data_IF_222726652361
#
_entry.id   IF_222726652361
#
_cell.length_a   1.000
_cell.length_b   1.000
_cell.length_c   1.000
_cell.angle_alpha   90.00
_cell.angle_beta   90.00
_cell.angle_gamma   90.00
#
_symmetry.space_group_name_H-M   'P 1'
#
loop_
_entity.id
_entity.type
_entity.pdbx_description
1 polymer ?
#
# COMPACT_ATOMS: atom_id res chain seq x y z
N UNK A 1 -89.69 -18.98 0.79
CA UNK A 1 -88.45 -19.39 0.26
C UNK A 1 -87.67 -18.47 0.51
N UNK A 2 -86.92 -18.52 0.88
CA UNK A 2 -85.70 -17.24 0.98
C UNK A 2 -84.40 -18.25 1.23
N UNK A 3 -83.57 -17.61 0.10
CA UNK A 3 -82.06 -17.44 -0.61
C UNK A 3 -81.12 -16.94 0.39
N UNK A 4 -80.78 -17.79 0.65
CA UNK A 4 -79.21 -17.74 1.68
C UNK A 4 -78.42 -17.55 0.68
N UNK A 5 -77.49 -16.06 0.39
CA UNK A 5 -76.46 -15.41 -0.41
C UNK A 5 -75.24 -15.73 0.82
N UNK A 6 -74.35 -16.88 0.09
CA UNK A 6 -72.93 -17.08 0.83
C UNK A 6 -71.58 -15.97 0.13
N UNK A 7 -71.22 -15.57 1.16
CA UNK A 7 -70.19 -14.51 0.91
C UNK A 7 -68.79 -14.83 1.26
N UNK A 8 -68.07 -15.67 -0.04
CA UNK A 8 -66.50 -15.82 0.53
C UNK A 8 -66.09 -14.67 0.62
N UNK A 9 -65.57 -14.24 1.44
CA UNK A 9 -63.71 -13.17 1.94
C UNK A 9 -62.93 -14.37 1.56
N UNK A 10 -62.75 -13.77 1.10
CA UNK A 10 -61.03 -14.10 0.30
C UNK A 10 -59.88 -13.04 0.68
N UNK A 11 -59.23 -13.86 1.60
CA UNK A 11 -58.11 -12.65 2.31
C UNK A 11 -56.75 -12.95 1.93
N UNK A 12 -56.18 -12.08 1.03
CA UNK A 12 -55.51 -12.23 0.41
C UNK A 12 -54.36 -11.85 1.58
N UNK A 13 -53.60 -12.82 1.95
CA UNK A 13 -52.30 -12.52 2.68
C UNK A 13 -51.03 -11.95 1.44
N UNK A 14 -50.84 -10.35 1.89
CA UNK A 14 -49.63 -10.33 1.37
C UNK A 14 -48.43 -10.70 2.42
N UNK A 15 -47.70 -11.30 1.64
CA UNK A 15 -46.12 -11.66 2.22
C UNK A 15 -45.43 -10.69 1.94
N UNK A 16 -45.14 -9.65 3.01
CA UNK A 16 -44.44 -9.10 3.00
C UNK A 16 -42.77 -9.24 2.70
N UNK A 17 -42.51 -9.58 1.94
CA UNK A 17 -41.36 -10.06 1.86
C UNK A 17 -40.08 -8.82 2.10
N UNK A 18 -39.34 -9.26 2.96
CA UNK A 18 -38.53 -7.32 3.41
C UNK A 18 -37.49 -7.76 2.29
N UNK A 19 -37.32 -6.36 1.29
CA UNK A 19 -36.63 -6.30 0.35
C UNK A 19 -34.91 -6.63 1.12
N UNK A 20 -34.76 -7.74 0.63
CA UNK A 20 -33.22 -7.79 0.81
C UNK A 20 -32.19 -6.57 0.42
N UNK A 21 -31.65 -6.04 1.50
CA UNK A 21 -31.10 -5.24 1.58
C UNK A 21 -29.85 -5.87 1.08
N UNK A 22 -29.83 -5.48 -0.52
CA UNK A 22 -28.57 -5.48 -0.99
C UNK A 22 -27.31 -4.80 -0.38
N UNK A 23 -26.64 -5.60 -0.04
CA UNK A 23 -25.40 -4.59 0.48
C UNK A 23 -25.05 -3.57 -0.43
N UNK A 24 -25.49 -2.42 -0.52
CA UNK A 24 -24.33 -1.71 -1.42
C UNK A 24 -22.47 -1.70 -1.73
N UNK A 25 -22.51 -2.41 -2.72
CA UNK A 25 -20.95 -2.51 -3.03
C UNK A 25 -20.45 -1.03 -2.39
N UNK A 26 -18.87 -1.47 -1.54
CA UNK A 26 -18.65 -0.11 -1.20
C UNK A 26 -17.39 0.73 -2.22
N UNK A 27 -17.04 0.02 -3.86
CA UNK A 27 -16.58 0.72 -4.49
C UNK A 27 -17.74 0.71 -5.63
N UNK A 28 -18.59 1.80 -5.66
CA UNK A 28 -19.52 1.56 -6.44
C UNK A 28 -19.61 2.18 -8.11
N UNK A 29 -18.48 1.90 -8.74
CA UNK A 29 -18.27 2.44 -9.96
C UNK A 29 -18.27 1.07 -10.82
N UNK A 30 -18.77 1.35 -12.08
CA UNK A 30 -18.36 0.20 -12.81
C UNK A 30 -16.82 0.54 -13.62
N UNK A 31 -16.44 -1.08 -14.04
CA UNK A 31 -15.03 -0.36 -14.67
C UNK A 31 -15.32 -2.00 -15.63
N UNK A 32 -14.19 -2.03 -16.26
CA UNK A 32 -13.72 -3.15 -17.07
C UNK A 32 -12.36 -3.69 -17.12
N UNK A 33 -12.02 -4.92 -17.49
CA UNK A 33 -10.73 -5.13 -17.44
C UNK A 33 -10.59 -6.00 -18.50
N UNK A 34 -9.41 -5.25 -19.81
CA UNK A 34 -8.71 -5.65 -20.75
C UNK A 34 -7.22 -6.48 -20.48
N UNK A 35 -6.65 -7.73 -21.08
CA UNK A 35 -5.36 -8.04 -21.17
C UNK A 35 -5.25 -7.54 -22.67
N UNK A 36 -4.27 -6.91 -22.77
CA UNK A 36 -3.29 -7.00 -24.53
C UNK A 36 -2.77 -8.64 -24.46
N UNK A 37 -2.86 -8.74 -25.54
CA UNK A 37 -1.95 -9.82 -26.18
C UNK A 37 -0.50 -9.77 -25.54
N UNK A 38 0.36 -8.77 -25.88
CA UNK A 38 1.71 -8.68 -24.58
C UNK A 38 1.54 -8.95 -22.82
N UNK A 39 0.12 -8.99 -22.12
CA UNK A 39 0.11 -9.57 -21.43
C UNK A 39 -0.32 -8.00 -20.27
N UNK A 40 -0.25 -6.61 -20.81
CA UNK A 40 -0.63 -5.76 -20.38
C UNK A 40 -1.93 -5.75 -19.50
N UNK A 41 -2.17 -5.87 -18.37
CA UNK A 41 -3.76 -5.20 -17.94
C UNK A 41 -4.34 -4.21 -18.30
N UNK A 42 -5.22 -3.71 -18.53
CA UNK A 42 -5.73 -2.21 -18.36
C UNK A 42 -7.12 -2.66 -17.45
N UNK A 43 -7.37 -1.47 -16.37
CA UNK A 43 -8.00 -1.19 -15.76
C UNK A 43 -9.19 0.03 -15.86
N UNK A 44 -10.35 -0.12 -16.45
CA UNK A 44 -10.64 1.11 -16.97
C UNK A 44 -11.65 1.17 -16.35
N UNK A 45 -12.29 2.60 -15.60
CA UNK A 45 -13.11 3.27 -15.19
C UNK A 45 -13.66 4.69 -15.34
N UNK A 46 -14.52 4.19 -16.39
CA UNK A 46 -15.16 5.54 -17.08
C UNK A 46 -16.20 6.20 -16.01
N UNK A 47 -16.30 7.68 -15.69
CA UNK A 47 -16.72 8.26 -15.20
C UNK A 47 -17.32 9.39 -15.44
N UNK A 48 -18.72 9.90 -15.10
CA UNK A 48 -19.32 11.41 -15.64
C UNK A 48 -18.94 12.88 -14.64
N UNK A 49 -17.34 12.33 -14.03
CA UNK A 49 -16.79 13.66 -13.61
C UNK A 49 -16.05 14.29 -15.06
N UNK A 50 -16.63 15.26 -15.04
CA UNK A 50 -16.29 16.38 -16.50
C UNK A 50 -15.06 16.77 -16.67
N UNK A 51 -14.61 16.60 -17.72
CA UNK A 51 -13.22 16.66 -17.75
C UNK A 51 -11.82 16.61 -17.34
N UNK A 52 -11.72 15.76 -15.93
CA UNK A 52 -11.11 14.98 -15.80
C UNK A 52 -10.18 13.65 -15.65
N UNK A 53 -9.15 13.11 -16.27
CA UNK A 53 -8.59 12.07 -16.52
C UNK A 53 -7.44 11.45 -15.47
N UNK A 54 -7.64 10.51 -14.55
CA UNK A 54 -6.33 10.02 -13.77
C UNK A 54 -5.83 8.80 -14.46
N UNK A 55 -4.46 8.51 -15.09
CA UNK A 55 -3.96 7.70 -15.46
C UNK A 55 -2.53 7.27 -14.98
N UNK A 56 -2.72 5.83 -14.70
CA UNK A 56 -1.64 5.36 -13.55
C UNK A 56 -1.57 4.24 -14.14
N UNK A 57 0.32 4.17 -14.00
CA UNK A 57 1.16 2.63 -14.55
C UNK A 57 1.61 2.78 -13.17
N UNK A 58 1.30 0.82 -12.96
CA UNK A 58 1.65 0.52 -11.66
C UNK A 58 2.18 -1.00 -11.84
N UNK A 59 3.53 -0.76 -11.69
CA UNK A 59 4.96 -1.91 -11.76
C UNK A 59 4.42 -2.23 -10.85
N UNK A 60 4.39 -3.75 -10.81
CA UNK A 60 5.05 -4.88 -9.79
C UNK A 60 5.86 -5.30 -9.15
N UNK A 61 6.99 -4.07 -9.15
CA UNK A 61 8.31 -3.87 -8.75
C UNK A 61 8.52 -2.51 -7.31
N UNK A 62 8.77 -3.76 -6.75
CA UNK A 62 9.21 -2.54 -5.86
C UNK A 62 10.68 -3.53 -5.04
N UNK A 63 11.14 -3.01 -3.57
CA UNK A 63 11.76 -3.35 -2.43
C UNK A 63 12.10 -4.85 -2.47
N UNK A 64 10.51 -5.52 -2.55
CA UNK A 64 10.39 -6.47 -2.49
C UNK A 64 11.36 -7.74 -3.78
N UNK A 65 11.06 -6.96 -5.13
CA UNK A 65 11.82 -7.07 -6.11
C UNK A 65 13.36 -7.58 -5.99
N UNK A 66 14.05 -6.93 -5.06
CA UNK A 66 15.02 -6.65 -5.17
C UNK A 66 16.23 -7.98 -4.22
N UNK A 67 16.08 -9.10 -5.00
CA UNK A 67 16.59 -10.36 -3.97
C UNK A 67 17.70 -10.60 -4.23
N UNK A 68 18.66 -10.20 -5.18
CA UNK A 68 19.74 -10.39 -5.34
C UNK A 68 21.00 -9.49 -4.60
N UNK A 69 21.97 -10.21 -3.83
CA UNK A 69 22.97 -9.30 -3.24
C UNK A 69 23.29 -8.08 -3.67
N UNK A 70 23.95 -7.11 -3.03
CA UNK A 70 24.38 -6.15 -3.39
C UNK A 70 23.66 -5.00 -4.36
N UNK A 71 22.46 -5.17 -4.50
CA UNK A 71 21.26 -5.02 -5.42
C UNK A 71 20.04 -3.91 -4.56
N UNK A 72 20.06 -4.33 -3.67
CA UNK A 72 19.22 -2.99 -3.07
C UNK A 72 18.93 -1.93 -3.08
N UNK A 73 17.47 -0.81 -3.53
CA UNK A 73 17.47 0.27 -3.93
C UNK A 73 17.29 0.79 -5.28
N UNK A 74 16.77 -0.53 -6.14
CA UNK A 74 17.06 -0.43 -7.54
C UNK A 74 15.51 0.03 -8.15
N UNK A 75 14.65 -0.46 -7.22
CA UNK A 75 13.35 0.03 -7.82
C UNK A 75 12.91 1.43 -7.63
N UNK A 76 13.70 2.29 -6.29
CA UNK A 76 13.74 3.27 -6.12
C UNK A 76 14.09 4.68 -7.36
N UNK A 77 15.58 3.78 -7.44
CA UNK A 77 16.40 4.41 -8.85
C UNK A 77 15.63 4.48 -9.71
N UNK A 78 14.81 3.47 -10.03
CA UNK A 78 14.15 3.22 -11.28
C UNK A 78 13.29 4.11 -11.78
N UNK A 79 12.78 4.56 -10.51
CA UNK A 79 11.68 5.87 -10.13
C UNK A 79 12.17 7.15 -10.79
N UNK A 80 13.40 7.05 -10.60
CA UNK A 80 14.17 8.77 -10.67
C UNK A 80 14.32 8.21 -12.51
N UNK A 81 15.07 7.13 -12.79
CA UNK A 81 15.11 7.19 -14.14
C UNK A 81 14.08 7.05 -14.96
N UNK A 82 12.94 6.84 -14.65
CA UNK A 82 11.83 7.04 -15.64
C UNK A 82 11.47 8.43 -15.73
N UNK A 83 11.62 9.14 -15.07
CA UNK A 83 11.85 11.00 -15.51
C UNK A 83 13.22 11.31 -16.24
N UNK A 84 14.00 10.56 -16.80
CA UNK A 84 15.13 11.21 -17.91
C UNK A 84 14.24 11.16 -19.26
N UNK A 85 12.99 10.54 -19.37
CA UNK A 85 12.16 10.92 -20.90
C UNK A 85 12.97 9.96 -21.96
N UNK A 86 12.80 9.98 -23.10
CA UNK A 86 13.55 9.02 -24.51
C UNK A 86 14.01 9.99 -24.85
N UNK A 87 14.93 9.09 -25.97
CA UNK A 87 15.46 9.94 -27.43
C UNK A 87 14.68 10.75 -28.14
N UNK A 88 13.03 11.00 -28.44
CA UNK A 88 12.63 11.64 -29.04
C UNK A 88 11.45 12.57 -27.85
N UNK A 89 11.12 12.40 -26.59
CA UNK A 89 10.68 13.07 -25.66
C UNK A 89 11.96 13.36 -24.59
N UNK A 90 13.15 13.86 -24.62
CA UNK A 90 13.85 14.08 -23.59
C UNK A 90 13.24 14.77 -22.08
N UNK A 91 13.58 14.82 -21.10
CA UNK A 91 12.89 15.33 -19.59
C UNK A 91 12.49 16.30 -19.99
N UNK A 92 12.75 17.91 -20.61
CA UNK A 92 12.76 19.06 -20.72
C UNK A 92 11.44 18.88 -21.54
N UNK A 93 11.12 18.27 -22.35
CA UNK A 93 10.15 18.36 -23.49
C UNK A 93 9.23 17.51 -22.69
N UNK A 94 9.26 17.04 -22.22
CA UNK A 94 8.09 15.64 -21.15
C UNK A 94 7.60 17.12 -20.45
N UNK A 95 8.52 17.34 -19.64
CA UNK A 95 7.72 18.66 -18.32
C UNK A 95 7.55 20.12 -18.99
N UNK A 96 7.77 20.17 -20.06
CA UNK A 96 6.87 21.01 -21.02
C UNK A 96 5.42 20.62 -21.43
N UNK A 97 5.29 19.57 -21.68
CA UNK A 97 4.32 19.14 -22.48
C UNK A 97 3.22 18.34 -21.37
N UNK A 98 3.72 18.18 -20.30
CA UNK A 98 2.79 17.69 -19.18
C UNK A 98 2.50 19.42 -18.48
N UNK A 99 3.24 20.49 -18.53
CA UNK A 99 2.96 21.70 -18.22
C UNK A 99 2.19 22.83 -19.36
N UNK A 100 2.26 22.58 -20.36
CA UNK A 100 0.89 22.72 -21.07
C UNK A 100 -0.44 22.19 -21.13
N UNK A 101 -0.29 20.91 -20.76
CA UNK A 101 -1.48 20.30 -20.44
C UNK A 101 -2.47 20.81 -18.72
N UNK A 102 -1.53 21.60 -17.78
CA UNK A 102 -1.69 21.55 -17.25
C UNK A 102 -1.86 20.16 -15.81
N UNK A 103 -1.09 19.63 -16.41
CA UNK A 103 -1.06 17.97 -15.46
C UNK A 103 -0.50 17.96 -14.08
N UNK A 104 -1.22 16.87 -13.31
CA UNK A 104 -0.44 16.56 -12.20
C UNK A 104 0.38 15.51 -12.77
N UNK A 105 1.81 15.36 -12.03
CA UNK A 105 2.63 13.81 -12.39
C UNK A 105 3.68 13.57 -10.72
N UNK A 106 3.46 12.51 -10.69
CA UNK A 106 4.55 11.71 -9.94
C UNK A 106 4.61 10.39 -10.60
N UNK A 107 5.61 10.33 -9.74
CA UNK A 107 5.75 8.55 -8.90
C UNK A 107 6.27 8.55 -7.64
N UNK A 108 6.00 7.01 -7.38
CA UNK A 108 6.57 6.43 -5.90
C UNK A 108 6.56 5.21 -5.69
N UNK A 109 7.85 4.63 -5.18
CA UNK A 109 8.14 3.59 -5.07
C UNK A 109 7.85 2.58 -3.23
N UNK A 110 6.81 1.92 -3.35
CA UNK A 110 6.50 1.11 -2.42
C UNK A 110 7.50 -0.58 -2.57
N UNK A 111 7.03 -1.10 -0.66
CA UNK A 111 7.73 -2.45 -0.95
C UNK A 111 7.16 -3.52 -2.30
N UNK A 112 6.01 -3.51 -2.78
CA UNK A 112 5.49 -4.14 -3.68
C UNK A 112 5.52 -3.19 -4.98
N UNK A 113 5.43 -2.52 -5.13
CA UNK A 113 5.24 -1.64 -6.47
C UNK A 113 5.50 -0.18 -6.63
N UNK A 114 6.15 0.01 -8.07
CA UNK A 114 6.41 1.49 -8.36
C UNK A 114 5.06 2.34 -9.09
N UNK A 115 4.61 2.95 -9.27
CA UNK A 115 3.46 3.87 -9.42
C UNK A 115 3.71 5.26 -10.04
N UNK A 116 3.54 5.37 -11.24
CA UNK A 116 3.63 6.63 -11.66
C UNK A 116 2.29 7.06 -12.28
N UNK A 117 2.19 8.41 -12.16
CA UNK A 117 0.62 8.94 -12.50
C UNK A 117 0.74 10.18 -13.22
N UNK A 118 -0.06 10.58 -14.22
CA UNK A 118 -0.53 11.65 -14.81
C UNK A 118 -2.06 12.05 -14.64
N UNK A 119 -2.17 13.09 -13.91
CA UNK A 119 -3.73 13.68 -13.82
C UNK A 119 -3.90 14.47 -14.02
N UNK A 120 -4.92 14.76 -15.35
CA UNK A 120 -4.88 15.86 -16.73
C UNK A 120 -6.38 16.12 -16.49
N UNK A 121 -6.65 17.23 -17.29
CA UNK A 121 -8.38 17.79 -18.24
C UNK A 121 -8.23 17.50 -19.09
N UNK A 122 -9.44 16.97 -19.84
CA UNK A 122 -9.67 17.44 -21.28
C UNK A 122 -9.42 16.12 -22.32
N UNK A 123 -10.44 15.45 -22.59
CA UNK A 123 -10.47 14.04 -23.33
C UNK A 123 -9.59 14.58 -24.34
N UNK A 124 -9.49 15.24 -25.66
CA UNK A 124 -9.52 16.14 -26.46
C UNK A 124 -7.35 15.29 -26.23
N UNK A 125 -7.14 15.22 -24.86
CA UNK A 125 -5.51 15.44 -24.43
C UNK A 125 -5.45 13.42 -24.29
N UNK A 126 -6.35 12.77 -24.34
CA UNK A 126 -6.18 11.45 -24.24
C UNK A 126 -4.99 10.56 -24.95
N UNK A 127 -5.46 10.70 -25.95
CA UNK A 127 -4.47 10.07 -27.05
C UNK A 127 -2.82 10.85 -26.64
N UNK A 128 -2.45 12.08 -26.72
CA UNK A 128 -1.52 12.63 -26.42
C UNK A 128 -0.76 11.97 -25.06
N UNK A 129 -1.67 12.00 -24.40
CA UNK A 129 -1.12 11.20 -22.99
C UNK A 129 -0.95 9.86 -22.98
N UNK A 130 -1.50 8.86 -23.57
CA UNK A 130 -1.27 7.62 -23.43
C UNK A 130 -0.47 7.63 -24.48
N UNK A 131 -0.18 8.17 -25.93
CA UNK A 131 1.44 8.39 -26.55
C UNK A 131 2.85 8.20 -25.66
N UNK A 132 2.49 9.43 -25.10
CA UNK A 132 3.50 9.93 -24.34
C UNK A 132 4.28 9.13 -22.93
N UNK A 133 3.15 8.53 -22.11
CA UNK A 133 3.67 7.60 -21.33
C UNK A 133 3.89 6.41 -22.01
N UNK A 134 3.14 5.48 -22.79
CA UNK A 134 3.44 4.45 -23.78
C UNK A 134 5.07 4.19 -24.32
N UNK A 135 5.71 5.75 -24.89
CA UNK A 135 7.22 5.89 -25.30
C UNK A 135 7.75 5.85 -24.01
N UNK A 136 7.46 6.65 -23.03
CA UNK A 136 8.60 6.68 -21.74
C UNK A 136 8.88 5.33 -21.27
N UNK A 137 7.47 4.79 -21.48
CA UNK A 137 7.96 3.18 -20.51
C UNK A 137 8.96 2.25 -21.54
N UNK A 138 8.23 2.09 -22.72
CA UNK A 138 8.77 1.52 -23.79
C UNK A 138 10.54 2.07 -24.27
N UNK A 139 10.34 2.98 -24.61
CA UNK A 139 11.42 3.85 -25.16
C UNK A 139 12.47 4.60 -24.15
N UNK A 140 12.60 4.50 -22.94
CA UNK A 140 13.34 4.94 -22.23
C UNK A 140 14.46 4.50 -22.18
N UNK A 141 15.11 6.01 -22.19
CA UNK A 141 16.67 6.28 -22.57
C UNK A 141 17.44 6.58 -21.71
N UNK A 142 18.38 5.95 -21.23
CA UNK A 142 19.65 6.45 -20.65
C UNK A 142 20.92 5.54 -20.60
N UNK A 143 22.13 6.57 -20.27
CA UNK A 143 23.48 6.44 -20.56
C UNK A 143 24.22 6.03 -19.46
N UNK A 144 25.31 5.16 -19.46
CA UNK A 144 26.36 5.17 -18.12
C UNK A 144 25.99 6.52 -17.14
N UNK A 145 26.06 7.60 -17.88
CA UNK A 145 26.81 9.26 -17.50
C UNK A 145 25.35 9.77 -16.89
N UNK A 146 24.01 9.11 -17.56
CA UNK A 146 23.13 9.83 -16.74
C UNK A 146 22.57 8.60 -15.55
N UNK A 147 23.09 7.41 -15.90
CA UNK A 147 23.12 6.95 -14.20
C UNK A 147 23.86 7.07 -12.93
N UNK A 148 25.38 7.57 -13.31
CA UNK A 148 26.62 7.94 -12.45
C UNK A 148 26.37 9.17 -11.80
N UNK A 149 25.38 10.20 -12.74
CA UNK A 149 24.66 11.59 -12.50
C UNK A 149 23.96 11.33 -11.29
N UNK A 150 22.80 10.54 -11.83
CA UNK A 150 21.48 10.04 -11.09
C UNK A 150 22.13 9.50 -9.19
N UNK A 151 23.08 8.31 -9.85
CA UNK A 151 22.59 7.82 -7.97
C UNK A 151 23.28 8.65 -6.93
N UNK A 152 24.44 9.89 -6.93
CA UNK A 152 24.97 10.57 -5.97
C UNK A 152 23.11 11.33 -5.49
N UNK A 153 22.17 11.45 -6.35
CA UNK A 153 20.68 12.47 -5.82
C UNK A 153 20.03 11.43 -4.48
N UNK A 154 20.24 9.69 -4.79
CA UNK A 154 19.70 8.62 -4.28
C UNK A 154 20.65 8.42 -2.92
N UNK A 155 21.91 8.54 -2.85
CA UNK A 155 23.10 8.94 -1.94
C UNK A 155 22.61 9.94 -0.83
N UNK A 156 22.30 10.90 -1.56
CA UNK A 156 21.87 12.22 -0.73
C UNK A 156 20.40 12.03 0.03
N UNK A 157 19.42 11.21 -0.73
CA UNK A 157 18.00 10.85 -0.39
C UNK A 157 18.36 9.95 0.85
N UNK A 158 19.04 9.05 0.74
CA UNK A 158 19.48 7.87 1.56
C UNK A 158 20.02 8.63 3.11
N UNK A 159 21.03 9.72 3.39
CA UNK A 159 21.76 10.65 4.06
C UNK A 159 20.35 11.10 4.79
N UNK A 160 19.90 11.86 4.04
CA UNK A 160 18.27 12.48 4.52
C UNK A 160 17.36 12.02 5.29
N UNK A 161 17.04 10.22 4.97
CA UNK A 161 15.60 9.56 5.64
C UNK A 161 16.94 8.95 6.33
N UNK A 162 18.25 8.12 6.70
CA UNK A 162 18.57 8.04 8.19
C UNK A 162 18.86 9.20 8.90
N UNK A 163 18.94 10.55 8.80
CA UNK A 163 19.00 11.65 9.44
C UNK A 163 17.76 12.08 10.23
N UNK A 164 16.93 11.19 9.86
CA UNK A 164 15.44 11.02 10.49
C UNK A 164 15.19 10.03 12.14
N UNK A 165 15.42 9.96 12.95
CA UNK A 165 15.19 9.03 13.76
C UNK A 165 13.99 8.09 13.67
N UNK A 166 13.18 8.71 12.83
CA UNK A 166 12.20 7.59 13.20
C UNK A 166 12.08 6.95 11.89
N UNK A 167 12.98 6.75 10.82
CA UNK A 167 13.15 6.14 9.43
C UNK A 167 14.12 5.80 9.83
N UNK A 168 15.17 5.67 10.55
CA UNK A 168 16.60 4.57 11.23
C UNK A 168 15.99 3.90 12.37
N UNK A 169 14.75 4.15 13.06
CA UNK A 169 13.71 2.76 13.64
C UNK A 169 13.55 2.18 12.89
N UNK A 170 12.91 2.47 11.77
CA UNK A 170 11.64 1.22 11.12
C UNK A 170 12.99 0.54 10.16
N UNK A 171 14.09 1.48 10.00
CA UNK A 171 15.32 0.86 9.49
C UNK A 171 15.94 -0.69 9.69
N UNK A 172 15.96 -0.05 11.02
CA UNK A 172 16.66 -1.34 11.85
C UNK A 172 15.42 -2.34 12.39
N UNK A 173 14.17 -1.90 12.92
CA UNK A 173 13.22 -2.95 13.14
C UNK A 173 13.14 -4.13 11.66
N UNK A 174 13.51 -3.52 10.41
CA UNK A 174 12.75 -4.51 9.56
C UNK A 174 14.65 -5.40 9.00
N UNK A 175 15.56 -4.73 9.03
CA UNK A 175 17.00 -5.79 9.11
C UNK A 175 16.91 -6.53 10.78
N UNK A 176 16.52 -6.35 11.27
CA UNK A 176 16.17 -7.43 12.58
C UNK A 176 15.04 -8.10 12.75
N UNK A 177 13.87 -7.99 12.18
CA UNK A 177 13.26 -9.07 11.86
C UNK A 177 13.34 -10.49 10.92
N UNK A 178 13.71 -9.99 9.66
CA UNK A 178 13.52 -10.25 8.85
C UNK A 178 14.93 -11.21 8.26
N UNK A 179 15.14 -11.89 8.18
CA UNK A 179 16.39 -12.78 7.87
C UNK A 179 16.55 -13.20 5.86
N UNK A 180 15.72 -13.56 5.71
CA UNK A 180 16.08 -13.95 3.82
C UNK A 180 15.01 -12.91 3.23
N UNK A 181 13.93 -12.87 3.48
CA UNK A 181 13.19 -11.98 2.59
C UNK A 181 13.21 -10.75 2.37
N UNK A 182 13.10 -9.96 1.78
CA UNK A 182 13.95 -8.62 0.77
C UNK A 182 12.86 -7.34 1.93
N UNK A 183 11.94 -7.38 1.74
CA UNK A 183 11.32 -7.01 3.38
C UNK A 183 12.22 -6.52 4.35
N UNK A 184 13.20 -7.06 4.29
CA UNK A 184 14.55 -7.41 5.14
C UNK A 184 15.11 -5.18 5.26
N UNK A 185 15.39 -4.54 4.21
CA UNK A 185 15.57 -3.64 3.82
C UNK A 185 14.43 -2.61 3.64
N UNK A 186 14.67 -1.26 3.38
CA UNK A 186 14.13 -0.23 2.92
C UNK A 186 14.01 0.15 1.19
N UNK A 187 13.04 0.75 0.43
CA UNK A 187 13.09 1.30 -0.89
C UNK A 187 14.35 1.81 -1.17
N UNK A 188 14.68 2.55 -0.37
CA UNK A 188 16.01 2.75 -0.39
C UNK A 188 17.70 2.13 -0.56
N UNK A 189 17.01 0.74 0.09
CA UNK A 189 17.93 0.00 0.21
C UNK A 189 19.45 0.18 1.19
N UNK A 190 20.33 -0.75 0.87
CA UNK A 190 21.31 -0.31 2.25
C UNK A 190 22.58 0.48 1.54
N UNK A 191 23.24 1.18 2.10
CA UNK A 191 24.25 2.54 2.12
C UNK A 191 25.08 2.05 1.29
N UNK A 192 25.91 0.48 1.38
CA UNK A 192 26.76 0.17 0.69
C UNK A 192 26.06 -0.41 -0.67
N UNK A 193 24.79 -0.75 -1.34
CA UNK A 193 24.33 -0.88 -2.40
C UNK A 193 24.06 0.41 -3.40
N UNK A 194 23.79 1.37 -2.86
CA UNK A 194 23.56 2.57 -3.16
C UNK A 194 25.30 3.33 -3.41
N UNK A 195 26.21 3.36 -3.03
CA UNK A 195 27.10 3.87 -3.56
C UNK A 195 28.07 2.57 -4.38
N UNK A 196 27.69 1.80 -4.70
CA UNK A 196 28.31 0.75 -5.55
C UNK A 196 27.18 1.20 -7.00
N UNK A 197 25.81 1.47 -6.98
CA UNK A 197 25.20 2.09 -8.04
C UNK A 197 25.29 2.29 -9.21
N UNK A 198 26.28 3.45 -9.18
CA UNK A 198 26.90 3.83 -10.19
C UNK A 198 27.87 2.88 -10.92
N UNK A 199 28.24 2.24 -10.69
CA UNK A 199 28.76 1.04 -11.58
C UNK A 199 27.97 -0.11 -11.77
N UNK A 200 26.74 0.08 -11.56
CA UNK A 200 25.49 -1.16 -12.15
C UNK A 200 24.95 -0.52 -13.13
N UNK A 201 25.39 -0.22 -13.90
CA UNK A 201 24.73 -0.25 -15.43
C UNK A 201 23.87 -1.42 -16.35
N UNK A 202 25.36 -2.24 -16.09
CA UNK A 202 24.22 -3.57 -16.83
C UNK A 202 23.11 -3.73 -16.06
N UNK A 203 23.59 -4.32 -15.23
CA UNK A 203 22.27 -4.44 -14.02
C UNK A 203 20.71 -3.71 -14.22
N UNK A 204 20.97 -2.17 -14.39
CA UNK A 204 19.94 -1.10 -14.50
C UNK A 204 19.27 -2.00 -15.49
N UNK A 205 20.12 -1.99 -17.01
CA UNK A 205 19.36 -2.58 -17.84
C UNK A 205 18.74 -3.51 -18.04
N UNK A 206 19.30 -4.59 -17.51
CA UNK A 206 18.83 -6.14 -16.92
C UNK A 206 17.64 -6.02 -15.93
N UNK A 207 17.44 -4.74 -15.19
CA UNK A 207 16.58 -4.45 -13.60
C UNK A 207 15.25 -3.74 -14.94
N UNK A 208 15.69 -3.42 -15.53
CA UNK A 208 14.29 -2.91 -16.57
C UNK A 208 13.60 -3.62 -17.85
N UNK A 209 14.92 -4.64 -17.74
CA UNK A 209 14.23 -5.77 -18.75
C UNK A 209 13.15 -6.75 -18.27
N UNK A 210 13.63 -6.74 -16.65
CA UNK A 210 13.01 -7.89 -15.80
C UNK A 210 11.62 -7.43 -15.36
N UNK A 211 11.56 -6.21 -15.09
CA UNK A 211 10.31 -5.38 -14.57
C UNK A 211 9.63 -4.61 -15.26
N UNK A 212 10.19 -3.84 -15.83
CA UNK A 212 9.46 -2.98 -16.61
C UNK A 212 8.66 -3.21 -17.87
N UNK A 213 7.90 -4.49 -17.65
CA UNK A 213 7.80 -4.79 -19.16
C UNK A 213 5.77 -5.29 -18.61
N UNK A 214 5.22 -4.89 -20.27
CA UNK A 214 3.52 -5.04 -20.05
C UNK A 214 3.18 -6.19 -19.27
N UNK A 215 3.82 -7.80 -19.19
CA UNK A 215 3.18 -8.80 -18.17
C UNK A 215 3.40 -8.63 -16.53
N UNK A 216 4.16 -7.47 -15.98
CA UNK A 216 4.26 -7.18 -15.07
C UNK A 216 3.56 -5.40 -14.51
N UNK A 217 2.80 -5.05 -15.69
CA UNK A 217 2.54 -3.95 -15.22
C UNK A 217 0.72 -3.63 -15.47
N UNK A 218 0.21 -2.77 -14.53
CA UNK A 218 -1.33 -2.66 -14.55
C UNK A 218 -1.33 -0.88 -15.10
N UNK A 219 -2.16 -0.58 -16.49
CA UNK A 219 -2.36 0.69 -16.53
C UNK A 219 -4.08 0.56 -15.64
N UNK A 220 -4.17 1.51 -15.12
CA UNK A 220 -5.15 2.02 -14.66
C UNK A 220 -5.76 3.41 -15.24
N UNK A 221 -7.14 3.48 -15.26
CA UNK A 221 -7.22 4.67 -16.40
C UNK A 221 -8.64 5.12 -15.60
N UNK A 222 -9.20 6.16 -14.56
CA UNK A 222 -10.29 6.45 -14.23
C UNK A 222 -10.28 8.07 -15.11
N UNK A 223 -11.84 8.55 -15.43
CA UNK A 223 -12.22 9.72 -15.23
C UNK A 223 -13.33 9.72 -16.91
N UNK A 224 -12.79 11.04 -17.47
CA UNK A 224 -13.72 11.36 -18.32
C UNK A 224 -13.73 11.46 -19.87
N UNK A 225 -13.58 10.15 -20.07
CA UNK A 225 -13.33 9.16 -21.54
C UNK A 225 -14.30 8.55 -22.24
N UNK A 226 -14.48 7.82 -23.20
CA UNK A 226 -15.02 7.24 -23.89
C UNK A 226 -14.07 5.64 -23.96
N UNK A 227 -14.17 4.85 -23.14
CA UNK A 227 -13.53 3.01 -22.78
C UNK A 227 -13.09 2.56 -24.45
N UNK A 228 -13.71 2.64 -25.87
CA UNK A 228 -13.33 1.94 -26.78
C UNK A 228 -12.28 2.89 -27.11
N UNK A 229 -12.36 4.42 -27.51
CA UNK A 229 -11.75 4.93 -27.73
C UNK A 229 -10.41 5.15 -26.84
N UNK A 230 -10.24 4.82 -25.50
CA UNK A 230 -9.17 4.84 -25.26
C UNK A 230 -8.48 3.26 -25.37
N UNK A 231 -9.12 2.56 -25.48
CA UNK A 231 -8.85 0.67 -25.94
C UNK A 231 -7.95 1.11 -27.61
N UNK A 232 -8.63 1.55 -28.43
CA UNK A 232 -7.89 1.94 -29.38
C UNK A 232 -6.71 2.76 -29.43
N UNK A 233 -6.34 3.58 -28.47
CA UNK A 233 -4.92 3.86 -28.13
C UNK A 233 -4.27 3.38 -27.64
N UNK A 234 -4.80 2.56 -26.11
CA UNK A 234 -3.99 1.51 -25.70
C UNK A 234 -3.27 0.72 -27.03
N UNK A 235 -4.55 -0.26 -26.96
CA UNK A 235 -3.67 -0.83 -28.80
C UNK A 235 -2.67 -0.34 -29.63
N UNK A 236 -2.84 0.97 -30.60
CA UNK A 236 -2.10 1.79 -31.09
C UNK A 236 -0.90 1.67 -30.06
N UNK A 237 -0.55 2.62 -28.73
CA UNK A 237 0.83 2.72 -28.31
C UNK A 237 0.96 1.45 -27.39
N UNK A 238 0.70 0.46 -26.74
CA UNK A 238 1.65 -0.10 -26.24
C UNK A 238 1.21 -1.78 -26.13
N UNK A 239 0.77 -2.19 -27.87
CA UNK A 239 1.18 -3.41 -27.97
C UNK A 239 2.33 -4.24 -28.59
N UNK A 240 3.31 -2.88 -29.03
CA UNK A 240 4.46 -2.93 -29.33
C UNK A 240 5.48 -3.38 -28.31
N UNK A 241 4.95 -3.25 -27.11
CA UNK A 241 5.84 -3.65 -25.84
C UNK A 241 6.59 -4.84 -25.23
N UNK A 242 7.49 -5.18 -25.30
CA UNK A 242 7.98 -6.69 -25.44
C UNK A 242 7.87 -7.04 -23.95
N UNK A 243 7.51 -8.70 -23.64
CA UNK A 243 7.12 -9.17 -22.34
C UNK A 243 8.60 -9.66 -22.05
N UNK A 244 8.48 -9.08 -20.65
CA UNK A 244 9.62 -10.04 -19.68
C UNK A 244 9.94 -11.38 -19.98
N UNK A 245 8.59 -12.40 -19.78
CA UNK A 245 8.92 -13.39 -19.56
C UNK A 245 9.21 -14.02 -18.21
N UNK A 246 9.61 -13.00 -16.92
CA UNK A 246 10.52 -13.38 -15.81
C UNK A 246 9.60 -13.37 -14.61
N UNK A 247 10.06 -14.48 -14.11
CA UNK A 247 9.06 -14.77 -13.15
C UNK A 247 10.29 -14.85 -11.72
N UNK A 248 9.73 -13.47 -10.85
CA UNK A 248 10.70 -13.80 -9.59
C UNK A 248 10.15 -14.68 -8.71
N UNK A 249 11.32 -15.13 -7.87
CA UNK A 249 10.96 -16.27 -7.02
C UNK A 249 11.33 -15.63 -5.63
N UNK A 250 10.44 -15.28 -4.81
CA UNK A 250 11.20 -14.30 -3.46
C UNK A 250 11.62 -15.43 -2.62
N UNK A 251 12.37 -15.05 -1.56
CA UNK A 251 12.65 -16.14 -0.84
C UNK A 251 11.84 -16.07 0.36
N UNK A 252 11.26 -17.36 0.63
CA UNK A 252 10.57 -17.75 2.03
C UNK A 252 11.19 -17.08 3.41
N UNK A 253 10.49 -16.30 4.51
CA UNK A 253 11.14 -15.75 5.90
C UNK A 253 10.76 -16.92 6.82
N UNK A 254 11.96 -17.35 7.37
CA UNK A 254 11.60 -18.60 8.09
C UNK A 254 10.68 -17.90 9.31
N UNK A 255 10.14 -18.92 10.14
CA UNK A 255 9.32 -18.33 11.51
C UNK A 255 10.61 -17.97 12.17
N UNK A 256 9.63 -16.52 12.98
CA UNK A 256 10.68 -16.23 14.22
C UNK A 256 10.64 -17.03 15.34
N UNK A 257 11.52 -17.93 15.95
CA UNK A 257 11.30 -18.65 17.45
C UNK A 257 11.53 -18.13 18.40
N UNK A 258 12.21 -16.68 18.49
CA UNK A 258 12.53 -16.28 19.46
C UNK A 258 12.86 -14.74 19.53
N UNK A 259 12.07 -13.95 20.77
CA UNK A 259 12.24 -12.87 20.38
C UNK A 259 13.25 -11.90 20.25
N UNK A 260 13.30 -10.71 19.06
CA UNK A 260 14.65 -10.39 18.97
C UNK A 260 14.73 -8.56 19.71
N UNK A 261 15.82 -7.99 20.23
CA UNK A 261 15.48 -6.75 20.54
C UNK A 261 17.14 -5.82 20.67
N UNK A 262 17.02 -4.40 20.30
CA UNK A 262 18.06 -3.49 19.79
C UNK A 262 17.60 -2.52 20.22
N UNK A 263 18.56 -1.49 20.95
CA UNK A 263 18.70 -0.50 20.92
C UNK A 263 19.39 0.63 20.01
N UNK A 264 19.15 1.64 19.71
CA UNK A 264 20.11 2.53 18.83
C UNK A 264 19.91 3.92 19.72
N UNK A 265 21.54 3.95 20.10
CA UNK A 265 21.97 5.24 20.67
C UNK A 265 22.34 6.69 19.48
N UNK A 266 21.39 7.60 19.90
CA UNK A 266 20.95 8.47 18.75
C UNK A 266 22.53 9.63 19.21
N UNK A 267 23.04 10.15 18.04
CA UNK A 267 24.21 11.03 18.63
C UNK A 267 23.41 12.46 19.42
N UNK A 268 22.72 12.90 18.76
CA UNK A 268 21.99 14.30 19.39
C UNK A 268 21.09 13.99 20.44
N UNK A 269 20.11 15.32 21.09
CA UNK A 269 18.88 14.74 21.73
C UNK A 269 17.86 14.71 20.44
N UNK A 270 17.10 13.71 20.87
CA UNK A 270 16.02 13.75 20.35
C UNK A 270 14.94 13.13 21.17
N UNK A 271 13.50 12.98 20.57
CA UNK A 271 12.51 12.05 21.33
C UNK A 271 12.47 10.78 21.31
N UNK A 272 12.72 10.08 22.36
CA UNK A 272 12.73 8.17 22.61
C UNK A 272 11.69 8.00 22.21
N UNK A 273 11.96 6.97 21.22
CA UNK A 273 11.16 5.77 20.15
C UNK A 273 11.16 4.22 20.73
N UNK A 274 9.95 3.84 20.54
CA UNK A 274 9.67 2.78 20.56
C UNK A 274 9.26 2.17 19.66
N UNK A 275 9.11 0.93 18.99
CA UNK A 275 8.63 0.15 17.81
C UNK A 275 8.57 -1.12 18.38
N UNK A 276 7.68 -2.09 18.36
CA UNK A 276 7.57 -3.57 18.40
C UNK A 276 7.24 -4.39 17.08
N UNK A 277 7.62 -5.10 16.29
CA UNK A 277 7.22 -5.43 15.07
C UNK A 277 6.83 -7.38 15.41
N UNK A 278 5.63 -7.67 14.99
CA UNK A 278 4.89 -8.64 14.48
C UNK A 278 5.31 -9.34 13.53
N UNK A 279 6.22 -11.02 12.68
CA UNK A 279 5.29 -11.55 11.51
C UNK A 279 4.00 -11.20 11.77
N UNK A 280 3.42 -10.92 10.51
CA UNK A 280 1.98 -11.43 10.16
C UNK A 280 1.97 -11.70 8.95
N UNK A 281 0.73 -11.96 8.22
CA UNK A 281 0.42 -13.01 7.68
C UNK A 281 0.16 -11.72 6.01
N UNK A 282 0.58 -12.88 4.99
CA UNK A 282 0.35 -11.77 3.74
C UNK A 282 -1.31 -11.23 3.75
N UNK A 283 -1.70 -10.05 2.16
CA UNK A 283 -2.50 -9.78 2.51
C UNK A 283 -3.43 -11.34 1.71
N UNK A 284 -4.52 -10.84 2.13
CA UNK A 284 -5.60 -12.10 1.18
C UNK A 284 -7.28 -11.39 1.53
N UNK A 285 -7.78 -11.07 0.64
CA UNK A 285 -8.89 -11.34 -0.37
C UNK A 285 -10.15 -12.12 -0.01
N UNK A 286 -9.66 -13.24 0.62
CA UNK A 286 -10.23 -14.36 0.68
C UNK A 286 -10.43 -15.23 2.16
N UNK A 287 -9.46 -14.88 2.99
CA UNK A 287 -8.84 -14.95 4.29
C UNK A 287 -9.43 -13.72 5.58
N UNK A 288 -9.76 -14.09 6.89
CA UNK A 288 -10.45 -13.09 7.00
C UNK A 288 -9.41 -12.69 8.19
N UNK A 289 -8.17 -13.24 7.91
CA UNK A 289 -7.02 -13.13 9.10
C UNK A 289 -6.53 -11.37 9.01
N UNK A 290 -6.14 -10.84 7.52
CA UNK A 290 -6.09 -9.50 7.76
C UNK A 290 -7.28 -8.47 7.88
N UNK A 291 -8.63 -8.86 7.91
CA UNK A 291 -9.39 -8.17 7.80
C UNK A 291 -9.68 -8.17 9.21
N UNK A 292 -9.68 -8.81 10.36
CA UNK A 292 -9.85 -9.32 11.25
C UNK A 292 -8.39 -8.48 12.30
N UNK A 293 -7.45 -8.07 11.57
CA UNK A 293 -6.13 -7.66 12.21
C UNK A 293 -6.51 -6.31 11.68
N UNK A 294 -6.80 -5.52 10.64
CA UNK A 294 -7.21 -4.03 10.76
C UNK A 294 -8.08 -3.85 11.76
N UNK A 295 -9.39 -4.02 11.77
CA UNK A 295 -10.11 -4.01 12.98
C UNK A 295 -9.77 -3.93 14.35
N UNK A 296 -8.82 -4.98 14.23
CA UNK A 296 -7.92 -4.82 15.73
C UNK A 296 -7.22 -4.12 16.43
N UNK A 297 -6.46 -3.19 14.95
CA UNK A 297 -5.73 -1.89 14.58
C UNK A 297 -6.98 -1.13 15.33
N UNK A 298 -8.30 -0.86 14.69
CA UNK A 298 -8.75 0.03 14.92
C UNK A 298 -9.54 0.14 16.31
N UNK A 299 -10.04 -0.92 16.50
CA UNK A 299 -10.27 -1.13 18.00
C UNK A 299 -10.03 -0.96 18.80
N UNK A 300 -8.84 -1.26 18.89
CA UNK A 300 -7.90 -1.32 20.33
C UNK A 300 -6.67 0.03 20.45
N UNK A 301 -6.55 0.07 19.02
CA UNK A 301 -4.68 0.89 18.96
C UNK A 301 -4.59 2.30 18.32
N UNK A 302 -6.54 2.80 17.88
CA UNK A 302 -6.72 3.64 17.16
C UNK A 302 -6.48 5.03 18.18
N UNK A 303 -6.88 6.25 17.55
CA UNK A 303 -6.77 7.06 18.93
C UNK A 303 -7.98 7.36 20.13
N UNK A 304 -9.31 6.46 19.73
CA UNK A 304 -9.90 6.85 20.72
C UNK A 304 -10.27 5.42 21.63
N UNK A 305 -8.94 4.49 21.33
CA UNK A 305 -8.65 3.07 22.34
C UNK A 305 -8.27 3.83 23.10
N UNK A 306 -8.92 3.26 24.75
CA UNK A 306 -8.28 3.14 25.73
C UNK A 306 -6.94 2.97 26.13
N UNK A 307 -6.09 2.53 25.43
CA UNK A 307 -4.74 2.31 25.69
C UNK A 307 -3.69 3.41 25.43
N UNK A 308 -5.12 4.18 23.97
CA UNK A 308 -4.21 5.58 23.66
C UNK A 308 -4.97 6.63 24.37
N UNK A 309 -6.01 6.56 24.81
CA UNK A 309 -6.63 7.54 26.23
C UNK A 309 -5.39 7.46 27.04
N UNK A 310 -5.03 6.51 27.73
CA UNK A 310 -4.01 6.05 28.75
C UNK A 310 -3.06 6.45 28.67
N UNK A 311 -1.79 6.60 27.48
CA UNK A 311 -1.00 6.49 27.58
C UNK A 311 -0.25 8.19 26.63
N UNK A 312 -0.94 8.59 26.03
CA UNK A 312 -1.12 9.51 25.40
C UNK A 312 -2.03 11.23 25.56
N UNK A 313 -3.20 10.82 26.49
CA UNK A 313 -4.02 11.82 27.41
C UNK A 313 -4.04 12.29 28.32
N UNK A 314 -4.12 11.45 29.03
CA UNK A 314 -4.10 10.62 30.61
C UNK A 314 -2.86 10.71 31.53
N UNK A 315 -1.72 10.66 30.96
CA UNK A 315 -0.72 9.83 31.33
C UNK A 315 0.60 10.90 30.94
N UNK A 316 0.25 10.72 29.61
CA UNK A 316 1.18 11.87 29.13
C UNK A 316 2.38 11.27 28.62
N UNK A 317 2.96 10.37 28.32
CA UNK A 317 3.88 9.21 28.51
C UNK A 317 4.39 9.73 27.13
N UNK A 318 3.40 9.39 26.16
CA UNK A 318 3.54 9.56 24.77
C UNK A 318 3.50 10.54 24.34
N UNK A 319 3.61 11.14 22.95
CA UNK A 319 3.70 12.47 22.15
C UNK A 319 2.43 11.71 20.95
N UNK A 320 2.60 10.47 20.60
CA UNK A 320 2.07 9.71 19.77
C UNK A 320 2.32 8.14 20.00
N UNK A 321 1.02 7.15 19.64
CA UNK A 321 1.19 6.00 19.75
C UNK A 321 0.00 5.62 18.71
N UNK A 322 0.62 4.66 17.84
CA UNK A 322 -0.28 4.17 16.90
C UNK A 322 0.03 2.86 16.36
N UNK A 323 -0.58 1.56 15.86
CA UNK A 323 -0.16 0.55 15.34
C UNK A 323 -0.40 0.53 13.59
N UNK A 324 0.05 -0.42 13.04
CA UNK A 324 0.03 0.21 11.36
C UNK A 324 0.36 -1.55 11.17
N UNK A 325 -0.29 -1.92 11.03
CA UNK A 325 -0.58 -3.23 10.05
C UNK A 325 -0.98 -3.36 7.95
N UNK A 326 0.37 -3.02 7.50
CA UNK A 326 0.43 -2.88 6.74
C UNK A 326 0.17 -3.83 5.14
N UNK A 327 -0.45 -3.50 4.56
CA UNK A 327 -0.88 -4.53 3.62
C UNK A 327 0.07 -4.75 2.54
N UNK A 328 0.64 -6.34 2.63
CA UNK A 328 2.13 -6.58 1.73
C UNK A 328 1.56 -7.73 0.45
N UNK A 329 2.50 -8.26 -0.45
CA UNK A 329 1.56 -9.41 -1.44
C UNK A 329 2.31 -10.72 -0.48
N UNK A 330 3.61 -10.89 0.65
CA UNK A 330 3.86 -11.49 1.33
C UNK A 330 3.93 -10.84 3.02
N UNK A 331 4.42 -12.09 3.79
CA UNK A 331 3.85 -12.35 4.91
C UNK A 331 5.07 -10.67 5.33
N UNK A 332 4.30 -9.77 6.20
CA UNK A 332 5.08 -8.31 6.86
C UNK A 332 4.83 -8.74 7.96
N UNK A 333 5.40 -6.91 8.63
CA UNK A 333 5.51 -6.41 9.90
C UNK A 333 3.91 -6.01 10.57
N UNK A 334 3.41 -6.24 11.54
CA UNK A 334 2.56 -5.77 12.48
C UNK A 334 2.92 -4.68 13.11
N UNK A 335 2.70 -3.83 13.14
CA UNK A 335 3.98 -3.06 14.15
C UNK A 335 3.25 -1.68 14.85
N UNK A 336 3.67 -1.94 16.22
CA UNK A 336 3.62 -0.90 16.89
C UNK A 336 4.62 0.37 17.15
N UNK A 337 3.68 1.42 17.10
CA UNK A 337 4.81 2.97 17.17
C UNK A 337 4.40 3.63 18.18
N UNK A 338 5.44 3.80 18.71
CA UNK A 338 5.18 5.02 20.36
C UNK A 338 6.24 6.27 20.03
N UNK A 339 6.05 7.44 19.98
CA UNK A 339 7.07 8.91 20.16
C UNK A 339 6.56 8.57 21.60
N UNK A 340 7.80 8.69 22.64
CA UNK A 340 7.83 9.40 23.92
C UNK A 340 8.32 10.67 24.57
N UNK A 341 7.92 11.00 25.88
CA UNK A 341 8.08 12.30 26.70
C UNK A 341 9.63 12.01 27.00
N UNK A 342 9.58 11.21 27.22
CA UNK A 342 11.07 10.49 27.99
C UNK A 342 11.35 9.13 28.20
N UNK A 343 12.64 9.03 28.18
CA UNK A 343 13.33 7.64 27.89
C UNK A 343 13.13 6.80 29.03
N UNK A 344 13.09 7.01 30.17
CA UNK A 344 12.36 6.35 31.88
C UNK A 344 11.19 5.43 31.17
N UNK A 345 10.37 6.23 30.36
CA UNK A 345 9.53 5.53 30.29
C UNK A 345 9.23 4.42 29.06
N UNK A 346 10.03 4.14 28.40
CA UNK A 346 10.14 2.82 27.60
C UNK A 346 9.65 1.62 27.57
N UNK A 347 10.25 1.42 28.84
CA UNK A 347 9.98 0.05 29.35
C UNK A 347 8.26 0.16 29.56
N UNK A 348 8.08 0.85 30.13
CA UNK A 348 6.81 1.14 30.53
C UNK A 348 5.85 1.24 29.55
N UNK A 349 6.20 1.77 28.38
CA UNK A 349 5.16 1.78 27.33
C UNK A 349 4.82 0.83 26.22
N UNK A 350 5.87 0.14 26.83
CA UNK A 350 6.47 -1.31 26.25
C UNK A 350 5.66 -2.35 26.32
N UNK A 351 5.47 -2.05 28.06
CA UNK A 351 4.65 -3.23 28.74
C UNK A 351 3.28 -3.36 28.61
N UNK A 352 3.05 -1.65 29.00
CA UNK A 352 1.35 -1.10 28.54
C UNK A 352 1.04 -2.06 26.89
N UNK A 353 1.74 -2.15 25.77
CA UNK A 353 1.46 -2.71 24.59
C UNK A 353 1.35 -4.39 25.15
N UNK A 354 2.13 -4.52 25.77
CA UNK A 354 2.13 -5.96 25.84
C UNK A 354 1.29 -6.52 26.86
N UNK A 355 0.70 -6.22 27.71
CA UNK A 355 -0.97 -6.07 28.82
C UNK A 355 -1.82 -6.08 28.22
N UNK A 356 -2.30 -4.96 26.93
CA UNK A 356 -3.33 -4.99 26.18
C UNK A 356 -3.48 -5.86 25.33
N UNK A 357 -2.10 -6.70 24.54
CA UNK A 357 -2.30 -7.98 23.78
C UNK A 357 -2.42 -9.26 24.06
N UNK A 358 -2.46 -9.43 25.80
CA UNK A 358 -2.03 -10.37 26.84
C UNK A 358 -4.05 -10.51 27.01
N UNK A 359 -4.61 -8.84 27.49
CA UNK A 359 -6.41 -8.47 27.71
C UNK A 359 -6.79 -8.95 26.53
N UNK A 360 -6.43 -8.84 25.07
CA UNK A 360 -7.38 -8.94 24.04
C UNK A 360 -7.11 -10.91 23.67
N UNK A 361 -6.51 -11.33 24.25
CA UNK A 361 -6.23 -12.85 23.85
C UNK A 361 -7.47 -13.18 24.67
N UNK A 362 -7.57 -12.98 25.91
CA UNK A 362 -8.40 -13.43 26.98
C UNK A 362 -9.88 -12.77 26.79
N UNK A 363 -9.73 -11.42 26.52
CA UNK A 363 -11.28 -10.68 26.58
C UNK A 363 -11.40 -9.85 24.92
N UNK A 364 -12.36 -10.39 24.78
CA UNK A 364 -13.03 -10.09 23.32
C UNK A 364 -13.03 -8.40 23.46
N UNK A 365 -13.12 -7.55 22.14
CA UNK A 365 -13.85 -6.65 22.05
C UNK A 365 -14.99 -6.45 21.88
N UNK A 366 -16.20 -5.52 22.52
CA UNK A 366 -17.17 -5.55 22.70
C UNK A 366 -17.61 -5.45 20.99
N UNK A 367 -19.40 -6.23 20.92
CA UNK A 367 -19.54 -6.18 19.48
C UNK A 367 -20.23 -4.50 19.04
N UNK A 368 -20.27 -4.06 20.26
CA UNK A 368 -20.90 -2.72 19.78
C UNK A 368 -19.69 -1.62 19.45
N UNK A 369 -18.73 -1.69 19.72
CA UNK A 369 -17.68 -1.21 19.40
C UNK A 369 -17.25 -1.67 17.78
N UNK A 370 -17.20 -3.22 17.35
CA UNK A 370 -17.20 -3.33 16.31
C UNK A 370 -17.68 -3.38 15.20
N UNK A 371 -18.98 -2.71 15.78
CA UNK A 371 -20.02 -2.17 14.87
C UNK A 371 -19.68 -0.71 14.23
N UNK A 372 -19.44 -0.26 15.46
CA UNK A 372 -19.20 1.36 14.85
C UNK A 372 -17.66 1.53 14.11
N UNK A 373 -17.00 0.62 14.33
CA UNK A 373 -15.25 0.84 13.46
C UNK A 373 -15.89 0.42 12.40
N UNK A 374 -16.46 -0.64 12.35
CA UNK A 374 -16.93 -1.00 10.62
C UNK A 374 -17.47 -0.06 9.89
N UNK A 375 -18.62 1.02 10.71
CA UNK A 375 -19.34 1.94 9.80
C UNK A 375 -17.87 3.24 9.87
N UNK A 376 -17.41 3.45 10.44
CA UNK A 376 -16.49 4.43 10.11
C UNK A 376 -15.46 4.21 9.40
N UNK A 377 -14.99 2.67 9.54
CA UNK A 377 -14.02 2.41 8.02
C UNK A 377 -14.71 2.42 6.42
N UNK A 378 -16.06 2.14 6.70
CA UNK A 378 -16.62 2.63 5.21
C UNK A 378 -17.17 3.84 4.61
N UNK A 379 -17.61 4.58 5.67
CA UNK A 379 -17.02 6.16 5.60
C UNK A 379 -16.34 6.77 5.27
N UNK A 380 -14.84 6.38 5.47
CA UNK A 380 -13.87 7.11 5.44
C UNK A 380 -13.17 6.27 4.08
N UNK A 381 -13.59 5.12 3.59
CA UNK A 381 -13.14 4.58 2.50
C UNK A 381 -14.34 5.25 1.58
N UNK A 382 -15.49 5.60 1.88
CA UNK A 382 -16.59 6.30 0.40
C UNK A 382 -15.99 7.80 0.59
N UNK A 383 -15.49 8.48 1.60
CA UNK A 383 -14.94 10.12 0.94
C UNK A 383 -13.39 9.85 0.60
N UNK A 384 -12.97 8.88 0.32
CA UNK A 384 -11.78 8.40 0.05
C UNK A 384 -11.79 8.57 -1.85
N UNK A 385 -13.45 7.83 -2.11
CA UNK A 385 -13.34 7.84 -3.70
C UNK A 385 -14.17 9.38 -4.09
N UNK A 386 -13.78 10.39 -3.50
CA UNK A 386 -14.68 11.55 -3.98
C UNK A 386 -14.35 12.55 -5.45
N UNK A 387 -13.08 11.59 -6.20
CA UNK A 387 -12.56 12.48 -6.56
C UNK A 387 -11.70 11.31 -7.94
N UNK A 388 -11.72 11.92 -9.09
CA UNK A 388 -10.95 10.63 -10.14
C UNK A 388 -9.72 10.28 -9.80
N UNK A 389 -8.75 11.01 -8.95
CA UNK A 389 -7.57 10.64 -8.78
C UNK A 389 -7.48 10.00 -7.51
N UNK A 390 -8.60 10.50 -6.29
CA UNK A 390 -8.99 9.50 -4.93
C UNK A 390 -9.32 7.91 -5.69
N UNK A 391 -10.32 7.69 -6.64
CA UNK A 391 -10.80 6.43 -7.20
C UNK A 391 -8.97 5.76 -7.64
N UNK A 392 -8.44 6.30 -8.42
CA UNK A 392 -7.46 5.56 -9.24
C UNK A 392 -6.36 5.51 -8.10
N UNK A 393 -5.99 6.56 -7.06
CA UNK A 393 -5.23 6.37 -5.83
C UNK A 393 -5.35 4.94 -5.19
N UNK A 394 -6.82 4.73 -4.62
CA UNK A 394 -6.85 3.80 -3.59
C UNK A 394 -7.45 2.54 -3.97
N UNK A 395 -7.08 2.62 -5.71
CA UNK A 395 -7.57 1.55 -6.38
C UNK A 395 -6.00 0.76 -6.82
N UNK A 396 -5.49 1.85 -6.18
CA UNK A 396 -3.58 1.41 -6.91
C UNK A 396 -3.31 0.73 -6.24
N UNK A 397 -3.73 0.72 -4.69
CA UNK A 397 -2.89 0.42 -3.22
C UNK A 397 -3.32 -1.44 -3.68
N UNK A 398 -4.63 -1.62 -4.27
CA UNK A 398 -5.65 -2.60 -3.83
C UNK A 398 -5.11 -3.61 -4.70
N UNK A 399 -5.11 -3.21 -6.39
CA UNK A 399 -4.49 -4.27 -7.74
C UNK A 399 -3.40 -4.52 -8.06
N UNK A 400 -2.28 -3.87 -6.91
CA UNK A 400 -0.78 -4.47 -7.04
C UNK A 400 -0.79 -5.70 -6.38
N UNK A 401 -2.03 -5.49 -5.41
CA UNK A 401 -1.99 -6.79 -4.43
C UNK A 401 -2.40 -8.35 -5.33
N UNK A 402 -3.61 -7.83 -5.96
CA UNK A 402 -4.32 -8.82 -6.32
C UNK A 402 -4.43 -9.11 -7.67
N UNK A 403 -4.31 -7.66 -8.56
CA UNK A 403 -4.33 -7.70 -10.09
C UNK A 403 -6.15 -7.30 -10.24
N UNK A 404 -7.01 -7.08 -9.13
CA UNK A 404 -8.35 -7.59 -9.75
C UNK A 404 -8.84 -6.47 -8.55
N UNK A 405 -9.74 -4.99 -9.29
CA UNK A 405 -10.62 -4.17 -8.41
C UNK A 405 -11.96 -4.83 -7.43
N UNK A 406 -12.06 -5.81 -7.72
CA UNK A 406 -13.19 -6.64 -6.86
C UNK A 406 -12.56 -6.77 -5.45
N UNK A 407 -11.00 -6.48 -5.53
CA UNK A 407 -9.93 -6.99 -4.22
C UNK A 407 -11.23 -6.14 -3.02
N UNK A 408 -11.13 -4.87 -3.48
CA UNK A 408 -12.33 -3.75 -2.34
C UNK A 408 -13.59 -4.32 -1.81
N UNK A 409 -14.29 -4.87 -2.83
CA UNK A 409 -15.31 -5.50 -2.31
C UNK A 409 -15.70 -6.60 -1.38
N UNK A 410 -14.58 -7.29 -2.14
CA UNK A 410 -14.09 -8.70 -1.78
C UNK A 410 -13.65 -8.21 0.38
N UNK A 411 -12.89 -7.43 0.45
CA UNK A 411 -11.94 -7.22 1.78
C UNK A 411 -13.15 -6.41 2.89
N UNK A 412 -14.15 -5.56 2.30
CA UNK A 412 -15.30 -4.86 2.86
C UNK A 412 -16.13 -6.29 3.22
N UNK A 413 -16.39 -6.93 2.59
CA UNK A 413 -17.47 -8.03 2.75
C UNK A 413 -16.54 -9.21 4.30
N UNK A 414 -16.04 -9.13 4.06
CA UNK A 414 -15.00 -9.71 5.17
C UNK A 414 -14.85 -8.83 6.45
N UNK A 415 -14.86 -7.72 6.21
CA UNK A 415 -14.82 -6.97 7.42
C UNK A 415 -15.98 -6.94 8.12
N UNK A 416 -17.33 -7.30 7.15
CA UNK A 416 -18.71 -7.42 8.08
C UNK A 416 -19.16 -8.79 8.52
N UNK A 417 -18.54 -9.70 8.30
CA UNK A 417 -18.09 -11.22 8.80
C UNK A 417 -17.16 -11.50 9.62
N UNK A 418 -15.97 -10.34 10.14
CA UNK A 418 -15.30 -10.30 11.70
C UNK A 418 -15.98 -10.39 12.57
N UNK A 419 -16.09 -11.39 13.31
CA UNK A 419 -16.12 -11.16 14.67
C UNK A 419 -15.34 -10.36 16.04
N UNK A 420 -15.92 -10.44 17.46
CA UNK A 420 -14.95 -10.57 18.33
C UNK A 420 -13.95 -11.37 18.66
N UNK A 421 -14.40 -12.85 18.50
CA UNK A 421 -13.92 -14.02 18.65
C UNK A 421 -12.84 -14.06 17.57
N UNK A 422 -12.76 -13.41 16.07
CA UNK A 422 -11.87 -13.83 15.10
C UNK A 422 -10.74 -12.58 15.39
N UNK A 423 -11.02 -11.33 15.98
CA UNK A 423 -10.19 -10.31 16.11
C UNK A 423 -9.30 -11.00 17.88
N UNK A 424 -9.91 -11.85 18.51
CA UNK A 424 -9.08 -12.64 19.52
C UNK A 424 -8.48 -13.76 19.11
N UNK A 425 -8.46 -14.31 18.26
CA UNK A 425 -8.19 -15.94 17.10
C UNK A 425 -7.12 -15.14 16.91
N UNK A 426 -6.61 -13.52 16.43
CA UNK A 426 -5.28 -13.16 15.68
C UNK A 426 -4.83 -12.89 17.17
N UNK A 427 -5.32 -12.04 18.02
CA UNK A 427 -4.52 -11.80 19.06
C UNK A 427 -3.44 -13.21 19.56
N UNK A 428 -4.21 -14.54 19.41
CA UNK A 428 -3.18 -15.63 19.91
C UNK A 428 -2.69 -16.04 18.96
N UNK A 429 -3.06 -15.91 17.81
CA UNK A 429 -1.99 -16.57 16.43
C UNK A 429 -0.73 -15.57 16.51
N UNK A 430 -0.80 -14.46 16.03
CA UNK A 430 0.40 -14.06 15.71
C UNK A 430 1.02 -12.75 16.96
N UNK A 431 0.50 -12.45 17.87
CA UNK A 431 1.49 -11.76 18.52
C UNK A 431 1.91 -12.44 20.25
N UNK A 432 2.52 -13.65 19.56
CA UNK A 432 3.22 -14.28 20.91
C UNK A 432 5.21 -13.55 20.63
N UNK A 433 4.99 -13.58 22.43
CA UNK A 433 6.78 -12.64 22.33
C UNK A 433 7.57 -13.82 22.08
N UNK A 434 7.83 -14.37 21.32
CA UNK A 434 8.84 -14.75 20.64
C UNK A 434 8.75 -14.65 19.25
N UNK A 435 7.39 -14.52 18.82
CA UNK A 435 7.42 -13.26 16.96
C UNK A 435 7.80 -11.87 17.80
N UNK A 436 8.20 -11.62 18.26
CA UNK A 436 8.43 -9.89 18.42
C UNK A 436 9.78 -9.53 18.01
N UNK A 437 9.99 -8.65 17.39
CA UNK A 437 11.24 -7.71 17.41
C UNK A 437 11.08 -6.30 17.87
N UNK A 438 11.59 -5.78 19.18
CA UNK A 438 11.53 -4.55 19.57
C UNK A 438 12.85 -3.80 19.30
N UNK A 439 12.38 -2.89 18.82
CA UNK A 439 13.76 -1.97 18.77
C UNK A 439 13.09 -0.23 19.37
N UNK A 440 14.44 0.06 20.32
CA UNK A 440 14.27 1.41 20.84
C UNK A 440 15.20 2.49 20.31
N UNK A 441 14.70 3.79 20.47
CA UNK A 441 15.58 4.61 19.69
C UNK A 441 15.54 6.07 21.46
N UNK A 442 16.84 6.64 21.38
CA UNK A 442 16.83 7.57 22.71
C UNK A 442 18.24 8.40 22.14
N UNK A 443 18.76 9.31 22.67
CA UNK A 443 19.63 10.09 22.94
C UNK A 443 19.89 11.26 23.30
N UNK A 444 21.13 12.44 23.28
CA UNK A 444 21.29 13.43 24.04
C UNK A 444 21.66 13.27 25.65
N UNK A 445 21.93 11.83 26.28
CA UNK A 445 22.08 12.26 27.35
C UNK A 445 24.25 12.16 27.52
N UNK A 446 24.33 13.70 27.26
CA UNK A 446 25.40 13.86 27.02
C UNK A 446 25.31 14.95 28.55
N UNK A 447 25.90 14.31 30.01
CA UNK A 447 26.29 14.49 30.95
C UNK A 447 27.16 16.03 31.05
#
# INVERSE_FOLDING_TARGET
MTKFISTLLSIFLLLCIPPMLQSSEIFPYDYKIEVLDNGLKVVSIPLDNPHIISHYLIIRSGSRNEIEPGKSGFAHFFEHMMFKGTKDMPKEAYDNFLTKLGAGTNGYTTDDYTCYFVVFAGRENLEDVIKTEADRFINLYYDEEMLKTEAPVIEGEYYASVSNPGRRLFENLRDKAFEKHSYKHTTLGYLKDILDMPNQYEYSQLFKKRFYAPDNTILLVAGDYDHDQLMEYVHKYYSGWEKSNYTLVTPEEPSQTQAKRTHIDWPSRTVPRLVIGFHGPAFSDEKIDKAALDLLAETSFSRSSPLYQKLVIEEQKCLSFNASFADRRDPYLLTFNAALKDEKDLAYVEQEIFNELERLKKEPVSEELLAEIKSNMKYSFASALDTTDGIASVLAEFINLTTDPETVNKLFDLFEKVTPEDIQNMCQKYFKKTNSTVVTLSGGNTQ
#
